data_IF_418716622738
#
_entry.id   IF_418716622738
#
_cell.length_a   1.000
_cell.length_b   1.000
_cell.length_c   1.000
_cell.angle_alpha   90.00
_cell.angle_beta   90.00
_cell.angle_gamma   90.00
#
_symmetry.space_group_name_H-M   'P 1'
#
loop_
_entity.id
_entity.type
_entity.pdbx_description
1 polymer ?
#
# COMPACT_ATOMS: atom_id res chain seq x y z
N UNK A 1 -12.95 34.36 -30.34
CA UNK A 1 -12.21 34.29 -29.26
C UNK A 1 -12.98 32.98 -29.15
N UNK A 2 -12.16 32.18 -28.18
CA UNK A 2 -12.71 31.16 -27.98
C UNK A 2 -12.63 31.28 -26.38
N UNK A 3 -13.79 31.14 -25.94
CA UNK A 3 -14.26 30.43 -24.56
C UNK A 3 -13.50 29.20 -23.94
N UNK A 4 -12.31 29.81 -23.03
CA UNK A 4 -11.61 28.31 -22.12
C UNK A 4 -12.83 28.07 -21.15
N UNK A 5 -13.77 27.08 -21.34
CA UNK A 5 -14.28 26.38 -19.87
C UNK A 5 -13.29 26.03 -18.73
N UNK A 6 -12.72 26.79 -17.74
CA UNK A 6 -11.90 26.46 -16.91
C UNK A 6 -12.80 25.37 -15.93
N UNK A 7 -12.24 24.09 -16.15
CA UNK A 7 -13.19 22.80 -14.57
C UNK A 7 -12.13 22.99 -13.83
N UNK A 8 -12.65 23.24 -12.63
CA UNK A 8 -11.68 22.59 -11.51
C UNK A 8 -11.55 21.54 -11.38
N UNK A 9 -10.29 21.56 -10.66
CA UNK A 9 -9.31 20.52 -9.68
C UNK A 9 -10.01 18.83 -10.43
N UNK A 10 -9.09 18.30 -11.24
CA UNK A 10 -8.90 16.48 -11.57
C UNK A 10 -8.81 15.81 -9.99
N UNK A 11 -9.69 15.28 -10.21
CA UNK A 11 -9.64 13.77 -9.04
C UNK A 11 -8.35 13.53 -9.99
N UNK A 12 -7.46 12.65 -9.03
CA UNK A 12 -6.58 11.55 -9.29
C UNK A 12 -7.51 10.62 -9.20
N UNK A 13 -7.98 9.83 -9.13
CA UNK A 13 -8.47 8.73 -9.53
C UNK A 13 -7.33 7.50 -9.44
N UNK A 14 -6.54 7.45 -8.20
CA UNK A 14 -5.78 6.12 -8.07
C UNK A 14 -6.47 4.55 -7.62
N UNK A 15 -6.40 4.12 -9.26
CA UNK A 15 -7.14 2.84 -8.95
C UNK A 15 -6.19 1.81 -8.12
N UNK A 16 -5.45 1.72 -6.89
CA UNK A 16 -5.07 0.87 -5.54
C UNK A 16 -6.30 -0.60 -6.05
N UNK A 17 -4.98 -1.66 -6.00
CA UNK A 17 -5.98 -2.87 -5.82
C UNK A 17 -6.17 -3.27 -4.93
N UNK A 18 -7.39 -3.26 -4.23
CA UNK A 18 -8.16 -3.39 -2.93
C UNK A 18 -7.48 -4.37 -2.42
N UNK A 19 -6.57 -4.57 -1.47
CA UNK A 19 -6.25 -5.73 -0.57
C UNK A 19 -7.54 -6.32 0.41
N UNK A 20 -8.40 -6.99 -0.43
CA UNK A 20 -9.73 -7.27 0.40
C UNK A 20 -9.07 -8.08 1.67
N UNK A 21 -10.30 -6.95 2.62
CA UNK A 21 -10.74 -7.62 4.27
C UNK A 21 -11.85 -8.86 3.76
N UNK A 22 -11.63 -10.19 3.39
CA UNK A 22 -12.32 -10.91 3.39
C UNK A 22 -12.75 -11.62 5.38
N UNK A 23 -13.85 -11.20 5.53
CA UNK A 23 -14.81 -11.77 6.39
C UNK A 23 -15.45 -12.70 6.51
N UNK A 24 -15.02 -14.41 6.47
CA UNK A 24 -16.07 -15.24 6.70
C UNK A 24 -17.42 -14.97 7.29
N UNK A 25 -18.12 -15.23 7.09
CA UNK A 25 -19.40 -16.15 7.59
C UNK A 25 -19.85 -16.96 7.03
N UNK A 26 -20.76 -17.65 8.25
CA UNK A 26 -21.14 -19.24 7.68
C UNK A 26 -22.28 -19.14 6.63
N UNK A 27 -22.38 -20.53 6.66
CA UNK A 27 -23.74 -21.19 5.92
C UNK A 27 -24.89 -21.15 6.64
N UNK A 28 -26.16 -20.81 5.79
CA UNK A 28 -27.02 -22.02 6.34
C UNK A 28 -27.77 -22.16 4.89
N UNK A 29 -28.61 -22.84 4.53
CA UNK A 29 -29.01 -23.92 3.42
C UNK A 29 -30.97 -23.53 3.68
N UNK A 30 -30.94 -23.27 2.26
CA UNK A 30 -32.81 -24.05 2.30
C UNK A 30 -34.07 -23.16 1.71
N UNK A 31 -35.19 -23.59 1.00
CA UNK A 31 -36.41 -23.49 0.81
C UNK A 31 -36.82 -22.26 0.25
N UNK A 32 -37.30 -23.06 -0.87
CA UNK A 32 -38.46 -21.67 -1.86
C UNK A 32 -39.52 -22.22 -1.40
N UNK A 33 -40.23 -20.67 -1.61
CA UNK A 33 -42.06 -20.41 -1.83
C UNK A 33 -42.67 -19.43 -1.25
N UNK A 34 -43.71 -18.59 -1.26
CA UNK A 34 -44.88 -18.03 -1.27
C UNK A 34 -44.44 -16.42 -0.34
N UNK A 35 -44.47 -15.82 -0.47
CA UNK A 35 -45.55 -14.68 -0.20
C UNK A 35 -45.45 -13.17 -1.67
N UNK A 36 -46.62 -12.62 -1.92
CA UNK A 36 -47.27 -11.64 -2.65
C UNK A 36 -47.49 -11.34 -1.29
N UNK A 37 -46.89 -9.56 -0.60
CA UNK A 37 -47.24 -9.02 0.13
C UNK A 37 -46.29 -7.96 0.38
N UNK A 38 -46.82 -6.30 -0.26
CA UNK A 38 -46.12 -5.44 -0.06
C UNK A 38 -45.21 -4.17 -0.38
N UNK A 39 -45.55 -3.75 -1.40
CA UNK A 39 -45.13 -2.23 -1.62
C UNK A 39 -44.35 -2.11 -0.54
N UNK A 40 -42.53 -2.26 -0.70
CA UNK A 40 -41.99 -1.71 0.22
C UNK A 40 -41.24 -0.07 -0.30
N UNK A 41 -42.39 0.47 0.34
CA UNK A 41 -41.17 2.22 0.60
C UNK A 41 -40.20 2.29 0.41
N UNK A 42 -39.70 1.81 -0.71
CA UNK A 42 -38.13 1.99 -0.60
C UNK A 42 -37.83 3.20 -0.10
N UNK A 43 -37.85 3.09 1.16
CA UNK A 43 -37.38 4.62 1.69
C UNK A 43 -35.89 4.50 1.57
N UNK A 44 -36.11 6.20 0.93
CA UNK A 44 -34.70 6.26 0.41
C UNK A 44 -33.31 6.32 1.90
N UNK A 45 -32.52 5.48 1.55
CA UNK A 45 -32.06 4.72 2.69
C UNK A 45 -30.73 5.46 2.63
N UNK A 46 -30.63 6.54 2.24
CA UNK A 46 -29.87 7.79 1.97
C UNK A 46 -29.02 8.03 3.28
N UNK A 47 -27.80 8.22 3.80
CA UNK A 47 -27.26 8.68 4.70
C UNK A 47 -27.10 10.44 4.47
N UNK A 48 -27.25 10.92 5.38
CA UNK A 48 -26.90 12.67 6.01
C UNK A 48 -25.47 12.94 5.51
N UNK A 49 -25.72 14.19 5.40
CA UNK A 49 -24.28 14.42 5.50
C UNK A 49 -23.81 14.95 6.97
N UNK A 50 -24.28 15.46 7.90
CA UNK A 50 -24.36 15.36 8.98
C UNK A 50 -23.82 13.91 10.00
N UNK A 51 -24.45 12.50 9.19
CA UNK A 51 -24.20 11.42 9.99
C UNK A 51 -22.78 11.00 9.06
N UNK A 52 -22.64 11.29 8.15
CA UNK A 52 -21.45 11.33 7.75
C UNK A 52 -20.37 11.65 8.16
N UNK A 53 -20.20 12.63 9.03
CA UNK A 53 -19.63 14.04 9.57
C UNK A 53 -19.05 13.71 10.67
N UNK A 54 -20.07 12.71 11.36
CA UNK A 54 -19.67 11.70 12.71
C UNK A 54 -19.17 10.92 12.83
N UNK A 55 -19.37 9.94 10.91
CA UNK A 55 -18.90 8.75 11.46
C UNK A 55 -17.30 9.14 10.60
N UNK A 56 -16.83 9.91 10.15
CA UNK A 56 -15.33 10.12 9.68
C UNK A 56 -15.02 10.94 11.11
N UNK A 57 -15.82 11.90 12.02
CA UNK A 57 -14.88 12.38 13.57
C UNK A 57 -14.77 10.71 13.76
N UNK A 58 -15.38 9.96 14.09
CA UNK A 58 -14.55 8.92 14.78
C UNK A 58 -14.11 8.11 13.96
N UNK A 59 -13.93 8.11 12.95
CA UNK A 59 -12.81 7.24 11.81
C UNK A 59 -11.97 7.74 11.66
N UNK A 60 -11.34 9.24 11.43
CA UNK A 60 -10.59 9.49 11.25
C UNK A 60 -9.78 9.95 12.27
N UNK A 61 -7.77 9.75 12.69
CA UNK A 61 -7.34 10.09 13.80
C UNK A 61 -7.07 11.16 13.82
N UNK A 62 -6.88 11.39 14.92
CA UNK A 62 -6.69 12.83 15.69
C UNK A 62 -4.87 13.35 14.84
N UNK A 63 -5.05 14.57 14.47
CA UNK A 63 -3.36 15.36 14.11
C UNK A 63 -2.80 16.33 14.91
N UNK A 64 -1.62 16.57 15.11
CA UNK A 64 -1.07 17.40 15.24
C UNK A 64 0.13 17.94 14.47
N UNK A 65 0.66 19.49 14.92
CA UNK A 65 2.08 19.96 14.49
C UNK A 65 3.16 19.20 13.39
N UNK A 66 3.00 18.27 14.96
CA UNK A 66 4.31 17.68 14.90
C UNK A 66 4.41 16.53 13.43
N UNK A 67 3.38 16.70 12.76
CA UNK A 67 3.17 15.91 11.40
C UNK A 67 4.14 17.03 10.36
N UNK A 68 4.65 17.78 10.45
CA UNK A 68 5.18 18.62 9.63
C UNK A 68 6.39 18.52 10.24
N UNK A 69 7.33 17.88 11.43
CA UNK A 69 8.13 17.85 11.42
C UNK A 69 9.54 16.62 10.80
N UNK A 70 8.38 16.00 9.97
CA UNK A 70 8.92 14.72 9.41
C UNK A 70 9.78 14.96 8.53
N UNK A 71 11.25 14.29 8.60
CA UNK A 71 12.90 14.49 8.00
C UNK A 71 13.00 12.76 7.65
N UNK A 72 13.34 12.62 6.39
CA UNK A 72 14.22 11.45 5.72
C UNK A 72 15.51 11.28 6.26
N UNK A 73 15.94 10.07 6.41
CA UNK A 73 17.45 10.13 6.59
C UNK A 73 17.94 9.80 5.62
N UNK A 74 17.43 9.50 3.94
CA UNK A 74 17.96 10.02 2.85
C UNK A 74 17.46 8.34 2.11
N UNK A 75 18.03 8.13 0.92
CA UNK A 75 17.86 7.56 -0.12
C UNK A 75 19.02 6.09 0.50
N UNK A 76 18.71 5.21 0.78
CA UNK A 76 19.45 4.14 0.82
C UNK A 76 19.66 3.54 -0.47
N UNK A 77 18.87 3.53 -1.09
CA UNK A 77 19.20 2.42 -2.33
C UNK A 77 20.30 3.46 -3.37
N UNK A 78 20.90 5.04 -3.59
CA UNK A 78 21.51 5.25 -3.82
C UNK A 78 22.92 5.00 -3.70
N UNK A 79 23.35 4.22 -2.64
CA UNK A 79 24.53 3.56 -2.45
C UNK A 79 24.98 2.10 -2.83
N UNK A 80 23.36 0.96 -3.11
CA UNK A 80 23.94 -0.08 -3.34
C UNK A 80 24.70 0.21 -5.04
N UNK A 81 24.98 -1.63 -5.28
CA UNK A 81 25.59 -1.79 -6.19
C UNK A 81 25.05 -3.38 -6.63
N UNK A 82 25.60 -3.86 -8.00
CA UNK A 82 25.41 -5.02 -8.06
C UNK A 82 25.89 -6.02 -7.46
N UNK A 83 27.08 -5.95 -7.04
CA UNK A 83 27.80 -6.71 -6.84
C UNK A 83 27.61 -6.72 -4.69
N UNK A 84 27.31 -5.90 -4.59
CA UNK A 84 27.12 -5.38 -3.22
C UNK A 84 25.58 -6.32 -2.76
N UNK A 85 24.35 -6.21 -3.58
CA UNK A 85 23.43 -6.91 -3.91
C UNK A 85 23.85 -8.06 -3.95
N UNK A 86 24.38 -8.89 -4.80
CA UNK A 86 24.57 -9.66 -5.19
C UNK A 86 24.85 -11.13 -3.81
N UNK A 87 25.75 -10.48 -2.84
CA UNK A 87 26.85 -10.89 -1.98
C UNK A 87 25.42 -10.72 -0.61
N UNK A 88 25.31 -9.47 -0.65
CA UNK A 88 23.82 -10.28 0.88
C UNK A 88 23.27 -10.71 0.69
N UNK A 89 22.25 -11.14 -0.98
CA UNK A 89 21.86 -12.33 -1.39
C UNK A 89 22.17 -13.42 -1.36
N UNK A 90 23.71 -13.70 -1.32
CA UNK A 90 24.45 -15.05 -1.33
C UNK A 90 24.32 -15.89 -2.85
N UNK A 91 23.99 -14.93 -3.87
CA UNK A 91 24.01 -15.13 -5.31
C UNK A 91 25.44 -14.46 -5.98
N UNK A 92 25.34 -14.99 -7.54
CA UNK A 92 26.54 -15.08 -7.93
C UNK A 92 25.31 -14.60 -9.75
N UNK A 93 26.40 -13.44 -10.10
CA UNK A 93 25.98 -12.78 -11.35
C UNK A 93 27.32 -13.11 -12.62
N UNK A 94 27.21 -13.70 -13.94
CA UNK A 94 28.40 -13.40 -14.65
C UNK A 94 28.49 -12.43 -15.44
N UNK A 95 29.07 -11.71 -15.54
CA UNK A 95 29.35 -10.14 -16.83
C UNK A 95 28.36 -9.30 -16.32
N UNK A 96 28.97 -8.46 -14.77
CA UNK A 96 28.26 -7.22 -14.45
C UNK A 96 27.90 -6.55 -15.19
N UNK A 97 27.01 -5.75 -15.84
CA UNK A 97 27.30 -4.37 -16.33
C UNK A 97 28.00 -3.32 -15.51
N UNK A 98 28.51 -2.39 -16.19
CA UNK A 98 29.05 -1.12 -15.53
C UNK A 98 27.73 -0.24 -14.31
N UNK A 99 28.46 0.31 -14.00
CA UNK A 99 27.56 0.76 -12.79
C UNK A 99 27.03 1.78 -12.67
N UNK A 100 26.95 2.64 -13.71
CA UNK A 100 26.13 3.51 -14.51
C UNK A 100 24.36 3.12 -14.84
N UNK A 101 24.55 1.87 -15.16
CA UNK A 101 23.58 0.98 -15.91
C UNK A 101 22.28 0.20 -14.31
N UNK A 102 21.43 0.50 -14.72
CA UNK A 102 19.73 0.85 -14.12
C UNK A 102 19.51 -0.94 -14.02
N UNK A 103 19.95 -1.90 -14.86
CA UNK A 103 19.77 -3.46 -15.01
C UNK A 103 21.19 -4.50 -15.31
N UNK A 104 20.88 -5.42 -14.81
CA UNK A 104 21.51 -6.41 -14.72
C UNK A 104 20.80 -7.86 -14.59
N UNK A 105 21.23 -8.56 -16.13
CA UNK A 105 20.62 -9.93 -16.12
C UNK A 105 21.24 -10.87 -16.45
N UNK A 106 21.28 -11.89 -14.98
CA UNK A 106 21.74 -13.01 -15.27
C UNK A 106 21.09 -14.19 -15.94
N UNK A 107 21.92 -14.97 -16.00
CA UNK A 107 21.08 -16.68 -16.20
C UNK A 107 19.74 -17.07 -15.80
N UNK A 108 19.94 -17.00 -14.01
CA UNK A 108 19.12 -17.42 -13.23
C UNK A 108 18.11 -15.95 -12.45
N UNK A 109 18.81 -14.61 -12.41
CA UNK A 109 18.34 -13.37 -11.56
C UNK A 109 18.50 -12.53 -12.30
N UNK A 110 18.05 -11.13 -11.75
CA UNK A 110 17.91 -10.23 -12.50
C UNK A 110 17.77 -8.97 -11.37
N UNK A 111 18.23 -8.04 -11.65
CA UNK A 111 18.36 -6.97 -10.77
C UNK A 111 18.29 -6.13 -11.45
N UNK A 112 17.16 -4.76 -11.21
CA UNK A 112 16.69 -3.58 -11.63
C UNK A 112 17.31 -2.57 -10.53
N UNK A 113 18.04 -1.75 -10.50
CA UNK A 113 18.44 -0.70 -9.71
C UNK A 113 18.47 0.23 -10.59
N UNK A 114 17.41 1.45 -9.73
CA UNK A 114 17.23 2.95 -10.17
C UNK A 114 17.62 3.62 -8.99
N UNK A 115 18.82 4.07 -8.62
CA UNK A 115 19.49 5.55 -7.59
C UNK A 115 18.64 6.51 -7.58
N UNK A 116 18.08 6.95 -8.78
CA UNK A 116 17.70 8.33 -8.92
C UNK A 116 15.88 7.76 -8.53
N UNK A 117 15.22 6.77 -8.50
CA UNK A 117 14.44 7.07 -8.04
C UNK A 117 14.11 6.32 -6.38
N UNK A 118 14.78 5.76 -6.13
CA UNK A 118 14.92 4.60 -5.39
C UNK A 118 14.51 3.65 -5.50
N UNK A 119 14.53 2.88 -6.57
CA UNK A 119 13.85 2.10 -6.69
C UNK A 119 14.85 0.41 -6.73
N UNK A 120 14.52 -0.26 -6.68
CA UNK A 120 15.29 -1.90 -6.49
C UNK A 120 14.48 -2.76 -6.17
N UNK A 121 14.87 -3.97 -7.43
CA UNK A 121 14.12 -5.06 -7.73
C UNK A 121 15.03 -6.12 -7.80
N UNK A 122 14.88 -7.11 -7.46
CA UNK A 122 15.24 -8.51 -7.48
C UNK A 122 14.75 -9.75 -7.90
N UNK A 123 15.16 -10.62 -8.81
CA UNK A 123 14.27 -11.89 -8.76
C UNK A 123 15.07 -12.57 -9.32
N UNK A 124 15.22 -14.08 -8.24
CA UNK A 124 15.61 -15.50 -8.95
C UNK A 124 14.76 -16.90 -9.32
N UNK A 125 15.05 -16.85 -10.72
CA UNK A 125 14.17 -18.02 -10.90
C UNK A 125 14.64 -19.37 -10.83
N UNK A 126 15.73 -20.01 -10.21
CA UNK A 126 15.94 -20.90 -9.57
C UNK A 126 15.09 -21.21 -8.18
N UNK A 127 15.06 -20.28 -7.12
CA UNK A 127 14.35 -20.13 -6.47
C UNK A 127 12.55 -20.19 -6.51
N UNK A 128 12.33 -20.38 -7.87
CA UNK A 128 10.48 -20.28 -8.32
C UNK A 128 10.20 -21.60 -7.23
N UNK A 129 9.10 -21.48 -6.25
CA UNK A 129 7.89 -22.63 -6.35
C UNK A 129 7.91 -23.29 -7.57
N UNK A 130 7.94 -24.92 -7.03
CA UNK A 130 7.58 -26.15 -8.46
C UNK A 130 7.10 -26.98 -7.37
N UNK A 131 5.44 -27.15 -8.16
CA UNK A 131 4.62 -27.95 -7.25
C UNK A 131 5.39 -29.52 -7.42
N UNK A 132 5.78 -30.18 -8.13
CA UNK A 132 6.32 -31.44 -8.18
C UNK A 132 7.57 -32.04 -7.23
N UNK A 133 8.45 -30.51 -6.98
CA UNK A 133 9.68 -30.16 -6.16
C UNK A 133 9.36 -30.18 -4.88
N UNK A 134 8.55 -29.42 -4.80
CA UNK A 134 8.38 -28.31 -3.44
C UNK A 134 6.89 -28.57 -2.78
N UNK A 135 5.87 -29.50 -3.29
CA UNK A 135 4.37 -29.69 -2.97
C UNK A 135 4.58 -30.54 -1.11
N UNK A 136 5.89 -30.89 -1.02
CA UNK A 136 5.78 -31.93 -0.01
C UNK A 136 6.72 -31.29 1.43
N UNK A 137 7.28 -29.55 0.77
CA UNK A 137 7.93 -28.97 1.77
C UNK A 137 7.25 -28.35 2.85
N UNK A 138 7.41 -27.79 3.99
CA UNK A 138 6.27 -26.78 4.84
C UNK A 138 7.21 -25.23 4.50
N UNK A 139 5.91 -24.49 4.68
CA UNK A 139 6.50 -22.81 4.99
C UNK A 139 7.70 -22.90 6.09
N UNK A 140 8.20 -22.14 5.60
CA UNK A 140 8.89 -21.19 7.19
C UNK A 140 7.98 -20.64 7.82
N UNK A 141 8.78 -20.38 8.91
CA UNK A 141 7.49 -19.68 9.99
C UNK A 141 7.96 -18.60 9.77
N UNK A 142 6.92 -17.72 10.93
CA UNK A 142 7.28 -16.29 10.20
C UNK A 142 8.19 -15.60 10.75
N UNK A 143 8.09 -15.93 12.07
CA UNK A 143 9.44 -15.68 13.17
C UNK A 143 10.73 -15.53 12.48
N UNK A 144 10.81 -17.01 11.46
CA UNK A 144 12.18 -16.86 11.04
C UNK A 144 12.17 -16.01 9.64
N UNK A 145 11.14 -15.66 8.56
CA UNK A 145 11.24 -14.84 7.68
C UNK A 145 11.48 -13.72 8.32
N UNK A 146 10.53 -12.66 9.74
CA UNK A 146 11.47 -11.81 10.44
C UNK A 146 12.24 -11.25 10.84
N UNK A 147 13.21 -12.44 10.71
CA UNK A 147 14.57 -12.46 11.23
C UNK A 147 15.45 -12.43 9.57
N UNK A 148 15.19 -13.10 8.66
CA UNK A 148 15.74 -12.75 7.97
C UNK A 148 15.28 -11.55 6.78
N UNK A 149 14.68 -11.09 6.70
CA UNK A 149 14.01 -9.60 6.32
C UNK A 149 15.15 -8.69 7.00
N UNK A 150 14.60 -8.70 8.54
CA UNK A 150 15.41 -7.63 9.61
C UNK A 150 17.10 -7.82 9.06
N UNK A 151 17.44 -8.85 8.65
CA UNK A 151 19.13 -9.01 8.88
C UNK A 151 19.19 -8.45 6.96
N UNK A 152 18.33 -8.61 5.96
CA UNK A 152 18.45 -8.31 4.83
C UNK A 152 18.48 -7.01 4.92
N UNK A 153 17.58 -5.91 5.26
CA UNK A 153 17.47 -4.27 5.58
C UNK A 153 18.34 -3.71 6.28
N UNK A 154 18.86 -4.50 7.32
CA UNK A 154 20.36 -4.02 7.73
C UNK A 154 21.54 -4.31 6.98
N UNK A 155 21.60 -5.19 6.35
CA UNK A 155 22.96 -5.17 5.71
C UNK A 155 22.64 -3.94 4.52
N UNK A 156 21.39 -3.90 3.84
CA UNK A 156 21.29 -2.71 2.78
C UNK A 156 21.16 -1.21 3.72
N UNK A 157 21.41 -1.04 5.00
CA UNK A 157 21.49 0.00 6.02
C UNK A 157 20.19 0.44 5.32
N UNK A 158 18.71 -0.01 5.14
CA UNK A 158 17.56 0.35 5.14
C UNK A 158 17.43 1.19 6.70
N UNK A 159 17.23 2.57 7.05
CA UNK A 159 16.86 3.39 8.05
C UNK A 159 15.86 2.41 8.95
N UNK A 160 15.71 2.27 10.24
CA UNK A 160 15.13 1.00 11.11
C UNK A 160 13.56 2.08 11.55
N UNK A 161 13.81 3.39 12.27
CA UNK A 161 13.18 4.74 12.54
C UNK A 161 12.18 4.26 11.18
N UNK A 162 12.34 4.69 10.09
CA UNK A 162 11.40 4.21 8.91
C UNK A 162 10.43 3.33 8.53
N UNK A 163 10.83 2.18 8.86
CA UNK A 163 10.08 1.04 8.99
C UNK A 163 9.06 0.96 9.85
N UNK A 164 7.86 0.16 9.46
CA UNK A 164 6.66 -0.34 10.00
C UNK A 164 7.21 -1.90 10.57
N UNK A 165 6.12 -2.44 11.32
CA UNK A 165 6.36 -3.86 11.60
C UNK A 165 6.38 -4.83 10.41
N UNK A 166 7.10 -5.71 10.00
CA UNK A 166 6.50 -6.75 9.06
C UNK A 166 5.53 -7.77 9.13
N UNK A 167 3.96 -7.26 8.04
CA UNK A 167 3.39 -7.82 8.13
C UNK A 167 3.15 -9.16 6.94
N UNK A 168 3.51 -10.03 7.59
CA UNK A 168 3.80 -11.27 6.94
C UNK A 168 2.70 -12.43 6.45
N UNK A 169 2.63 -12.83 5.08
CA UNK A 169 1.48 -13.46 4.24
C UNK A 169 1.85 -14.55 3.39
N UNK A 170 1.38 -15.66 3.57
CA UNK A 170 1.20 -16.93 3.10
C UNK A 170 1.08 -16.76 1.15
N UNK A 171 1.80 -16.89 0.60
CA UNK A 171 1.29 -16.75 -1.11
C UNK A 171 0.80 -18.57 -1.37
N UNK A 172 -0.56 -18.79 -1.67
CA UNK A 172 -0.85 -20.02 -2.04
C UNK A 172 -0.90 -20.05 -3.82
N UNK A 173 -0.74 -21.35 -4.08
CA UNK A 173 -1.20 -21.23 -5.63
C UNK A 173 -2.40 -21.63 -6.04
N UNK A 174 -2.80 -21.05 -7.48
CA UNK A 174 -4.20 -20.99 -7.82
C UNK A 174 -4.02 -22.87 -8.11
N UNK A 175 -4.91 -23.38 -7.38
CA UNK A 175 -5.64 -24.56 -7.50
C UNK A 175 -6.13 -24.97 -6.25
N UNK A 176 -5.75 -24.70 -5.22
CA UNK A 176 -6.13 -25.42 -3.54
C UNK A 176 -7.53 -24.87 -3.46
N UNK A 177 -7.98 -26.21 -3.22
CA UNK A 177 -9.81 -25.73 -2.73
C UNK A 177 -9.83 -24.90 -1.35
N UNK A 178 -10.39 -23.92 -1.73
CA UNK A 178 -10.56 -23.03 -0.64
C UNK A 178 -11.79 -24.16 0.47
N UNK A 179 -10.66 -23.79 1.90
CA UNK A 179 -11.73 -24.52 2.99
C UNK A 179 -11.26 -25.54 3.68
N UNK A 180 -9.64 -26.09 2.64
CA UNK A 180 -9.26 -27.55 3.19
C UNK A 180 -8.19 -27.36 3.58
N UNK A 181 -7.80 -27.45 4.87
CA UNK A 181 -6.23 -26.79 5.74
C UNK A 181 -5.28 -27.57 5.27
N UNK A 182 -5.43 -28.89 4.83
CA UNK A 182 -5.17 -29.97 4.72
C UNK A 182 -3.96 -29.77 3.20
N UNK A 183 -4.84 -29.21 2.20
CA UNK A 183 -4.40 -29.03 0.84
C UNK A 183 -3.60 -27.68 0.47
N UNK A 184 -4.17 -26.65 1.47
CA UNK A 184 -3.51 -25.38 1.55
C UNK A 184 -1.93 -25.61 1.73
N UNK A 185 -2.04 -26.14 2.77
CA UNK A 185 -0.66 -26.13 3.51
C UNK A 185 0.42 -26.95 2.04
N UNK A 186 -0.31 -27.61 0.95
CA UNK A 186 0.88 -28.31 0.00
C UNK A 186 0.98 -27.16 -0.82
N UNK A 187 -0.28 -26.35 -1.02
CA UNK A 187 0.00 -25.13 -2.20
C UNK A 187 0.68 -24.03 -2.03
N UNK A 188 1.41 -23.81 -0.54
CA UNK A 188 1.63 -22.97 -0.09
C UNK A 188 3.35 -22.51 -0.83
N UNK A 189 3.53 -21.67 -1.18
CA UNK A 189 4.75 -21.01 -2.17
C UNK A 189 5.67 -20.28 -1.39
N UNK A 190 5.25 -19.14 -0.53
CA UNK A 190 6.24 -18.10 -0.32
C UNK A 190 5.24 -17.62 0.64
N UNK A 191 6.60 -17.03 1.84
CA UNK A 191 6.38 -16.25 2.64
C UNK A 191 6.45 -14.81 1.88
N UNK A 192 5.60 -14.04 2.24
CA UNK A 192 6.10 -12.84 1.83
C UNK A 192 5.91 -12.03 2.83
N UNK A 193 6.76 -11.14 3.16
CA UNK A 193 6.83 -10.06 3.86
C UNK A 193 6.72 -8.78 3.09
N UNK A 194 6.06 -7.53 4.29
CA UNK A 194 5.62 -6.52 3.39
C UNK A 194 5.90 -5.81 4.80
N UNK A 195 6.37 -4.76 3.86
CA UNK A 195 6.62 -3.54 5.27
C UNK A 195 6.86 -2.48 5.07
N UNK A 196 5.82 -1.49 5.37
CA UNK A 196 5.44 0.01 4.62
C UNK A 196 6.39 0.79 5.52
N UNK A 197 7.34 1.97 4.74
CA UNK A 197 7.79 3.03 4.73
C UNK A 197 6.96 4.06 5.80
N UNK A 198 7.50 4.46 7.15
CA UNK A 198 6.97 5.67 7.77
C UNK A 198 7.77 6.70 8.00
N UNK A 199 7.28 8.01 8.42
CA UNK A 199 8.48 8.62 8.91
C UNK A 199 7.34 9.63 10.36
N UNK A 200 7.88 9.68 11.26
CA UNK A 200 7.08 10.60 12.24
C UNK A 200 5.97 9.72 12.91
N UNK A 201 5.96 8.53 12.52
CA UNK A 201 4.37 7.60 12.71
C UNK A 201 3.53 7.70 11.77
N UNK A 202 3.86 8.35 10.76
CA UNK A 202 2.92 8.49 9.12
C UNK A 202 3.35 7.50 8.33
N UNK A 203 2.64 6.63 7.66
CA UNK A 203 3.22 5.82 6.27
C UNK A 203 3.36 6.35 5.47
N UNK A 204 4.68 6.38 4.55
CA UNK A 204 4.12 6.81 2.75
C UNK A 204 3.73 5.90 2.14
N UNK A 205 3.18 6.53 1.20
CA UNK A 205 1.90 5.68 0.23
C UNK A 205 3.26 5.98 -0.61
N UNK A 206 3.00 4.29 -1.46
CA UNK A 206 3.80 3.93 -2.79
C UNK A 206 5.40 4.26 -2.19
N UNK A 207 5.36 4.45 -0.63
CA UNK A 207 6.73 3.72 -0.73
C UNK A 207 6.70 1.97 0.27
N UNK A 208 7.15 0.88 -0.11
CA UNK A 208 6.79 -0.04 0.48
C UNK A 208 8.28 -1.13 0.18
N UNK A 209 8.78 -2.14 0.92
CA UNK A 209 9.25 -3.44 0.47
C UNK A 209 8.40 -4.50 0.58
N UNK A 210 8.65 -5.31 -0.24
CA UNK A 210 8.14 -6.72 -0.60
C UNK A 210 9.21 -7.88 -0.82
N UNK A 211 9.29 -8.78 0.22
CA UNK A 211 10.13 -9.82 0.37
C UNK A 211 9.30 -11.21 -0.09
N UNK A 212 9.62 -11.77 -1.10
CA UNK A 212 8.88 -13.09 -1.17
C UNK A 212 10.73 -14.18 -0.36
N UNK A 213 10.15 -15.09 -0.01
CA UNK A 213 11.05 -16.30 0.78
C UNK A 213 10.29 -17.72 0.36
N UNK A 214 11.39 -18.36 -0.14
CA UNK A 214 10.92 -19.52 -0.21
C UNK A 214 10.55 -20.46 1.14
N UNK A 215 10.26 -22.13 1.22
CA UNK A 215 10.56 -23.24 2.11
C UNK A 215 12.23 -22.83 2.49
N UNK A 216 13.50 -22.85 1.59
CA UNK A 216 14.52 -22.87 1.94
C UNK A 216 15.25 -21.84 2.55
N UNK A 217 14.12 -20.77 3.17
CA UNK A 217 14.68 -19.54 3.80
C UNK A 217 15.51 -18.60 2.79
N UNK A 218 15.48 -18.48 1.44
CA UNK A 218 15.97 -17.72 0.37
C UNK A 218 14.86 -16.75 -0.25
N UNK A 219 15.79 -15.32 -0.71
CA UNK A 219 14.94 -14.33 -1.14
C UNK A 219 14.37 -15.12 -2.72
N UNK A 220 13.30 -14.96 -3.02
CA UNK A 220 13.57 -14.98 -4.60
C UNK A 220 12.83 -14.06 -5.36
N UNK A 221 11.94 -12.92 -4.55
CA UNK A 221 12.21 -11.88 -5.17
C UNK A 221 12.12 -10.80 -3.71
N UNK A 222 12.73 -9.66 -4.47
CA UNK A 222 12.99 -8.68 -3.27
C UNK A 222 12.30 -7.32 -4.02
N UNK A 223 11.57 -6.68 -3.74
CA UNK A 223 11.27 -5.10 -4.36
C UNK A 223 11.40 -4.01 -3.38
N UNK A 224 12.50 -3.04 -3.13
CA UNK A 224 12.13 -1.63 -2.39
C UNK A 224 11.52 -0.79 -3.02
N UNK A 225 10.60 0.15 -3.04
CA UNK A 225 10.58 1.51 -3.07
C UNK A 225 10.69 2.37 -2.09
N UNK A 226 11.66 3.29 -2.82
CA UNK A 226 12.32 4.40 -1.17
C UNK A 226 12.68 5.81 -2.26
N UNK A 227 10.84 6.26 -2.80
CA UNK A 227 10.98 7.34 -3.39
C UNK A 227 12.09 8.41 -2.26
N UNK A 228 12.31 9.71 -2.67
CA UNK A 228 12.72 11.13 -1.71
C UNK A 228 11.53 11.54 -1.12
N UNK A 229 11.83 11.66 -0.10
CA UNK A 229 10.61 12.21 0.99
C UNK A 229 11.19 13.27 0.92
N UNK A 230 10.17 14.44 0.77
CA UNK A 230 10.31 15.80 0.54
C UNK A 230 9.11 16.22 1.24
N UNK A 231 8.84 17.40 2.27
CA UNK A 231 7.70 18.27 3.20
C UNK A 231 8.05 19.77 2.73
N UNK A 232 6.98 20.20 2.20
CA UNK A 232 7.39 21.65 1.82
C UNK A 232 7.04 21.89 3.21
N UNK A 233 8.11 23.40 4.02
CA UNK A 233 7.93 24.05 4.86
C UNK A 233 7.17 25.34 5.24
N UNK A 234 6.44 25.91 3.82
CA UNK A 234 5.27 26.80 4.10
C UNK A 234 4.18 26.15 4.36
N UNK A 235 3.75 24.86 4.30
CA UNK A 235 2.35 24.21 4.28
C UNK A 235 2.27 24.17 5.68
N UNK A 236 0.78 24.17 6.03
CA UNK A 236 -0.19 24.26 7.24
C UNK A 236 -1.40 23.69 7.36
N UNK A 237 -1.05 23.11 8.55
CA UNK A 237 -2.11 22.14 8.44
C UNK A 237 -3.70 23.02 8.92
N UNK A 238 -4.75 22.37 7.85
CA UNK A 238 -5.88 22.75 8.04
C UNK A 238 -6.82 22.39 9.83
N UNK A 239 -7.84 22.85 9.54
CA UNK A 239 -8.51 22.61 10.81
C UNK A 239 -9.26 21.29 10.54
N UNK A 240 -9.24 20.28 11.89
CA UNK A 240 -9.56 18.91 11.63
C UNK A 240 -11.17 19.21 10.84
N UNK A 241 -11.92 19.98 11.34
CA UNK A 241 -13.72 20.67 11.04
C UNK A 241 -13.31 20.76 9.77
N UNK A 242 -12.69 21.54 8.95
CA UNK A 242 -12.77 22.12 7.82
C UNK A 242 -12.03 20.76 6.83
N UNK A 243 -11.60 19.50 7.34
CA UNK A 243 -11.24 18.19 6.54
C UNK A 243 -12.10 17.40 6.62
N UNK A 244 -12.95 17.01 7.72
CA UNK A 244 -14.24 16.52 7.77
C UNK A 244 -15.19 16.56 7.05
N UNK A 245 -15.39 18.28 6.32
CA UNK A 245 -16.42 18.93 6.23
C UNK A 245 -15.92 18.50 4.49
N UNK A 246 -15.19 18.67 3.90
CA UNK A 246 -14.27 17.78 2.68
C UNK A 246 -14.53 17.17 1.96
N UNK A 247 -14.40 16.18 3.56
CA UNK A 247 -14.48 14.51 3.32
C UNK A 247 -15.86 14.54 3.13
N UNK A 248 -16.59 14.89 3.81
CA UNK A 248 -18.35 14.80 3.77
C UNK A 248 -18.45 14.78 2.66
N UNK A 249 -18.46 16.23 2.14
CA UNK A 249 -18.43 16.48 0.58
C UNK A 249 -18.11 15.59 -0.58
N UNK A 250 -16.96 15.29 -0.49
CA UNK A 250 -16.13 13.99 -1.45
C UNK A 250 -17.42 12.87 -1.14
N UNK A 251 -17.51 12.58 0.16
CA UNK A 251 -18.36 10.91 0.25
C UNK A 251 -19.80 11.17 -0.36
N UNK A 252 -20.44 12.43 -0.21
CA UNK A 252 -21.91 12.80 -0.29
C UNK A 252 -21.72 12.81 -1.98
N UNK A 253 -21.22 13.47 -3.12
CA UNK A 253 -20.93 12.92 -4.34
C UNK A 253 -20.77 11.43 -4.75
N UNK A 254 -20.48 10.32 -4.30
CA UNK A 254 -20.59 9.27 -4.80
C UNK A 254 -22.29 8.70 -4.04
N UNK A 255 -23.06 9.83 -3.89
CA UNK A 255 -24.76 9.02 -3.10
C UNK A 255 -24.76 7.50 -2.27
N UNK A 256 -23.91 8.15 -1.28
CA UNK A 256 -23.58 6.69 -0.31
C UNK A 256 -25.24 6.39 0.38
N UNK A 257 -25.01 5.01 0.86
CA UNK A 257 -26.25 4.68 1.45
C UNK A 257 -25.74 4.54 2.81
N UNK A 258 -26.83 4.44 3.34
CA UNK A 258 -27.23 3.85 4.98
C UNK A 258 -25.87 3.28 5.79
N UNK A 259 -25.75 2.16 5.25
CA UNK A 259 -24.74 1.03 5.88
C UNK A 259 -23.00 1.13 5.12
N UNK A 260 -22.80 2.98 4.80
CA UNK A 260 -21.66 2.95 5.24
C UNK A 260 -20.96 2.89 5.95
N UNK A 261 -19.22 2.21 5.42
CA UNK A 261 -18.27 2.01 6.63
C UNK A 261 -17.07 2.71 6.45
N UNK A 262 -16.70 3.81 7.40
CA UNK A 262 -15.67 4.50 6.97
C UNK A 262 -14.17 3.74 7.84
N UNK A 263 -13.21 3.52 7.24
CA UNK A 263 -12.15 3.30 8.02
C UNK A 263 -11.28 4.13 7.80
N UNK A 264 -10.46 4.57 7.91
CA UNK A 264 -8.79 5.53 7.65
C UNK A 264 -7.93 5.39 8.86
N UNK A 265 -6.50 6.13 7.97
CA UNK A 265 -5.33 6.63 8.55
C UNK A 265 -4.60 7.52 8.09
N UNK A 266 -4.12 8.27 8.69
CA UNK A 266 -2.87 9.23 8.44
C UNK A 266 -2.19 9.01 7.22
N UNK A 267 -1.54 8.98 6.82
CA UNK A 267 -0.62 8.79 5.27
C UNK A 267 0.51 10.51 5.02
N UNK A 268 1.40 10.30 4.57
CA UNK A 268 2.06 11.09 3.41
C UNK A 268 2.09 10.62 2.61
N UNK A 269 1.63 11.73 0.89
CA UNK A 269 1.41 11.17 -0.50
C UNK A 269 1.56 12.27 -0.82
N UNK A 270 2.39 12.06 -2.28
CA UNK A 270 2.43 13.11 -3.43
C UNK A 270 1.18 13.15 -4.10
N UNK A 271 0.63 14.07 -4.37
CA UNK A 271 -0.98 14.81 -4.79
C UNK A 271 -0.76 15.60 -5.91
N UNK A 272 -1.10 15.02 -7.01
CA UNK A 272 -1.17 15.76 -8.36
C UNK A 272 0.64 15.86 -9.08
N UNK A 273 1.15 15.13 -8.65
CA UNK A 273 2.85 15.11 -9.25
C UNK A 273 3.70 16.58 -8.35
N UNK A 274 3.50 16.39 -7.47
CA UNK A 274 3.88 17.37 -6.83
C UNK A 274 5.34 17.01 -6.71
N UNK A 275 5.89 17.76 -6.60
CA UNK A 275 7.40 17.62 -5.91
C UNK A 275 7.62 17.14 -4.28
N UNK A 276 6.50 17.37 -3.90
CA UNK A 276 6.25 17.76 -2.26
C UNK A 276 5.05 16.75 -1.76
N UNK A 277 5.57 16.02 -0.57
CA UNK A 277 4.55 15.41 -0.35
C UNK A 277 3.89 15.82 1.13
N UNK A 278 2.78 15.63 0.71
CA UNK A 278 1.59 15.96 1.64
C UNK A 278 0.97 15.58 2.60
N UNK A 279 0.78 15.68 4.35
CA UNK A 279 0.22 14.87 5.10
C UNK A 279 -1.23 14.49 4.58
N UNK A 280 -1.95 13.30 5.13
CA UNK A 280 -3.04 13.34 4.26
C UNK A 280 -3.96 12.32 5.20
N UNK A 281 -5.13 12.43 4.66
CA UNK A 281 -6.11 11.37 5.63
C UNK A 281 -6.41 10.37 4.62
N UNK A 282 -6.34 9.11 4.66
CA UNK A 282 -6.79 8.08 3.61
C UNK A 282 -7.77 7.45 3.81
N UNK A 283 -9.28 7.62 3.20
CA UNK A 283 -10.43 7.06 3.90
C UNK A 283 -10.60 5.89 2.88
N UNK A 284 -10.60 4.62 3.59
CA UNK A 284 -11.35 3.41 2.97
C UNK A 284 -13.03 3.09 2.87
N UNK A 285 -14.09 3.90 2.14
CA UNK A 285 -15.57 4.17 1.91
C UNK A 285 -15.91 2.86 1.92
N UNK A 286 -16.13 1.99 2.34
CA UNK A 286 -17.69 0.79 1.93
C UNK A 286 -19.18 1.42 1.54
N UNK A 287 -19.06 1.52 0.84
CA UNK A 287 -20.49 1.83 -0.04
C UNK A 287 -20.88 0.56 -0.89
N UNK A 288 -22.42 -0.11 -1.26
CA UNK A 288 -22.41 -0.91 -2.00
C UNK A 288 -23.11 0.66 -3.29
N UNK A 289 -22.51 -0.05 -4.39
CA UNK A 289 -22.33 -1.47 -4.66
C UNK A 289 -20.78 -1.35 -4.79
N UNK A 290 -20.04 -0.33 -4.91
CA UNK A 290 -18.40 -0.43 -5.15
C UNK A 290 -17.53 0.37 -3.61
N UNK A 291 -16.84 -0.51 -3.53
CA UNK A 291 -15.83 0.46 -2.04
C UNK A 291 -14.96 0.92 -2.63
N UNK A 292 -14.78 1.81 -2.60
CA UNK A 292 -13.83 2.84 -3.25
C UNK A 292 -12.80 3.60 -1.82
N UNK A 293 -11.71 4.33 -2.29
CA UNK A 293 -10.76 5.14 -1.63
C UNK A 293 -10.64 6.50 -1.61
N UNK A 294 -10.47 7.24 -0.65
CA UNK A 294 -10.41 9.11 -1.18
C UNK A 294 -9.37 9.41 -0.23
N UNK A 295 -8.56 10.10 -0.71
CA UNK A 295 -7.59 11.19 -0.12
C UNK A 295 -7.95 12.63 -0.07
N UNK A 296 -7.77 12.69 1.49
CA UNK A 296 -7.81 13.64 1.87
C UNK A 296 -7.00 14.64 2.21
N UNK A 297 -6.29 15.98 1.83
CA UNK A 297 -5.51 16.68 2.10
C UNK A 297 -5.48 17.01 3.46
N UNK A 298 -4.98 17.28 4.37
CA UNK A 298 -4.45 18.08 5.82
C UNK A 298 -4.25 19.10 5.86
N UNK A 299 -3.59 19.38 4.57
CA UNK A 299 -2.80 21.13 4.18
C UNK A 299 -3.53 21.98 3.32
N UNK A 300 -4.04 23.27 3.91
CA UNK A 300 -3.96 24.42 2.49
C UNK A 300 -2.99 24.19 1.31
N UNK A 301 -3.46 24.46 0.43
CA UNK A 301 -2.63 24.96 -0.69
C UNK A 301 -2.06 26.28 -0.20
N UNK A 302 -0.57 26.76 -0.31
CA UNK A 302 0.22 27.94 -0.44
C UNK A 302 -0.34 28.43 -1.47
N UNK A 303 -1.00 29.21 -1.71
CA UNK A 303 -1.34 30.06 -2.77
C UNK A 303 -0.71 29.95 -4.00
N UNK A 304 -0.53 29.66 -5.30
CA UNK A 304 -0.01 30.11 -6.10
C UNK A 304 -0.07 31.78 -6.41
N UNK A 305 1.20 31.92 -5.47
CA UNK A 305 1.63 33.52 -5.94
C UNK A 305 1.92 33.48 -7.76
N UNK A 306 0.60 34.37 -8.04
CA UNK A 306 0.95 34.58 -9.12
C UNK A 306 1.63 35.70 -9.53
N UNK A 307 2.73 35.14 -10.45
CA UNK A 307 4.00 36.02 -10.99
C UNK A 307 3.45 36.98 -11.72
N UNK A 308 3.56 38.01 -11.33
CA UNK A 308 3.21 39.31 -11.77
C UNK A 308 3.81 39.48 -13.27
#
# INVERSE_FOLDING_TARGET
MFNLIKLPHIITVVLISAIGFSNASQAESSSTKDLNRELTLVGNNKISESEIIRLLDKAVPRWSHTILDARSDGNPIAKLDFNFILDVLNDQMSNLPPEEATQAFGKINAINLNKKTGKFRYVNRERIWNFERDSKKKLIPERNVASIVSKLLTEFQIPKNELNRPIIRSQIAAGAKVGSKQLQDKFEMYQIAYIQRRINGLSILQSDIKVAINHQAQVQRLSIDWPEFKLDEQIKLKSRRSVLQSAAKEIMLQDPDSDLVIKSKLAYAKINDDNFHQPVAVLAVNSLPTPYQLIIKLTDSVQEYESE
#
